data_IF_397576108267
#
_entry.id   IF_397576108267
#
_cell.length_a   1.000
_cell.length_b   1.000
_cell.length_c   1.000
_cell.angle_alpha   90.00
_cell.angle_beta   90.00
_cell.angle_gamma   90.00
#
_symmetry.space_group_name_H-M   'P 1'
#
loop_
_entity.id
_entity.type
_entity.pdbx_description
1 polymer ?
#
# COMPACT_ATOMS: atom_id res chain seq x y z
N UNK A 1 -17.53 7.94 -1.41
CA UNK A 1 -16.56 7.81 -2.42
C UNK A 1 -16.50 9.04 -3.71
N UNK A 2 -18.09 9.55 -4.04
CA UNK A 2 -18.01 10.44 -4.94
C UNK A 2 -17.19 11.53 -4.46
N UNK A 3 -17.52 12.11 -3.97
CA UNK A 3 -16.73 13.80 -2.69
C UNK A 3 -15.40 13.61 -3.43
N UNK A 4 -14.64 12.64 -2.98
CA UNK A 4 -13.07 12.58 -2.70
C UNK A 4 -12.78 12.31 -4.16
N UNK A 5 -13.46 12.05 -4.99
CA UNK A 5 -13.07 11.83 -6.57
C UNK A 5 -12.97 13.23 -6.95
N UNK A 6 -14.53 13.87 -6.91
CA UNK A 6 -14.44 15.17 -7.35
C UNK A 6 -13.27 16.50 -7.35
N UNK A 7 -13.26 16.34 -5.21
CA UNK A 7 -12.05 16.95 -4.94
C UNK A 7 -10.62 16.67 -5.45
N UNK A 8 -10.37 15.64 -5.54
CA UNK A 8 -9.00 15.39 -6.15
C UNK A 8 -9.10 15.39 -7.95
N UNK A 9 -9.81 15.64 -8.52
CA UNK A 9 -9.80 15.92 -10.35
C UNK A 9 -9.76 17.62 -10.37
N UNK A 10 -10.52 18.39 -8.95
CA UNK A 10 -10.20 19.31 -8.88
C UNK A 10 -8.84 20.14 -8.41
N UNK A 11 -7.78 19.30 -7.68
CA UNK A 11 -6.58 19.55 -7.71
C UNK A 11 -5.80 18.91 -8.89
N UNK A 12 -5.97 18.46 -9.58
CA UNK A 12 -5.57 17.92 -11.07
C UNK A 12 -4.56 16.54 -10.63
N UNK A 13 -4.74 15.74 -9.95
CA UNK A 13 -3.66 14.54 -9.28
C UNK A 13 -4.43 13.22 -9.90
N UNK A 14 -3.39 12.78 -10.38
CA UNK A 14 -3.31 11.81 -11.45
C UNK A 14 -3.17 10.41 -10.18
N UNK A 15 -4.38 9.79 -10.74
CA UNK A 15 -4.32 8.65 -8.98
C UNK A 15 -4.36 7.40 -9.72
N UNK A 16 -3.74 6.33 -9.71
CA UNK A 16 -3.54 5.11 -10.13
C UNK A 16 -4.75 4.01 -9.73
N UNK A 17 -5.47 3.35 -11.08
CA UNK A 17 -6.28 2.78 -10.56
C UNK A 17 -6.06 1.20 -10.18
N UNK A 18 -5.69 1.78 -8.90
CA UNK A 18 -5.06 0.81 -7.99
C UNK A 18 -6.10 -1.41 -8.35
N UNK A 19 -7.60 -0.98 -8.85
CA UNK A 19 -7.38 -2.27 -8.95
C UNK A 19 -6.98 -3.24 -10.13
N UNK A 20 -6.17 -1.99 -10.65
CA UNK A 20 -5.25 -2.28 -11.89
C UNK A 20 -3.71 -2.81 -11.46
N UNK A 21 -3.36 -2.68 -10.38
CA UNK A 21 -1.93 -2.16 -9.83
C UNK A 21 -1.20 -3.30 -8.94
N UNK A 22 -0.13 -3.98 -9.40
CA UNK A 22 0.96 -4.61 -8.72
C UNK A 22 1.19 -3.99 -7.27
N UNK A 23 1.45 -4.54 -5.97
CA UNK A 23 2.13 -3.55 -4.88
C UNK A 23 3.36 -4.46 -4.17
N UNK A 24 4.56 -3.27 -4.10
CA UNK A 24 5.66 -3.69 -4.06
C UNK A 24 6.33 -3.14 -2.75
N UNK A 25 7.31 -3.00 -1.84
CA UNK A 25 7.75 -2.75 -1.10
C UNK A 25 9.32 -2.46 -1.79
N UNK A 26 9.90 -1.28 -1.25
CA UNK A 26 11.49 -1.42 -1.66
C UNK A 26 12.69 -2.09 -1.36
N UNK A 27 12.37 -2.74 0.36
CA UNK A 27 12.97 -3.74 1.29
C UNK A 27 11.94 -4.72 1.63
N UNK A 28 13.05 -5.49 1.79
CA UNK A 28 12.57 -7.10 2.68
C UNK A 28 12.01 -6.88 4.04
N UNK A 29 12.59 -5.60 4.67
CA UNK A 29 11.88 -5.44 6.21
C UNK A 29 10.73 -4.66 5.83
N UNK A 30 10.50 -3.33 4.91
CA UNK A 30 9.44 -3.11 4.67
C UNK A 30 7.92 -3.75 4.42
N UNK A 31 8.53 -5.05 3.62
CA UNK A 31 7.69 -6.52 3.41
C UNK A 31 7.61 -6.97 5.06
N UNK A 32 8.14 -7.00 5.68
CA UNK A 32 8.14 -7.89 7.16
C UNK A 32 7.20 -6.96 7.70
N UNK A 33 7.52 -5.77 7.91
CA UNK A 33 7.15 -4.45 8.83
C UNK A 33 5.39 -4.66 8.02
N UNK A 34 4.86 -4.94 6.86
CA UNK A 34 3.45 -4.92 5.97
C UNK A 34 2.67 -5.87 6.67
N UNK A 35 3.40 -7.38 6.73
CA UNK A 35 3.08 -8.37 6.93
C UNK A 35 2.30 -8.34 8.79
N UNK A 36 3.50 -7.89 9.51
CA UNK A 36 3.47 -7.64 11.22
C UNK A 36 1.94 -6.65 11.74
N UNK A 37 2.00 -6.01 10.94
CA UNK A 37 1.29 -4.52 10.16
C UNK A 37 -0.34 -5.46 9.81
N UNK A 38 -0.83 -6.05 9.73
CA UNK A 38 -1.75 -7.03 8.97
C UNK A 38 -1.75 -8.11 10.04
N UNK A 39 -1.16 -8.42 10.62
CA UNK A 39 -1.87 -9.34 12.02
C UNK A 39 -1.97 -8.46 12.66
N UNK A 40 -1.48 -7.63 13.15
CA UNK A 40 -2.23 -6.74 14.27
C UNK A 40 -3.87 -6.38 14.20
N UNK A 41 -3.88 -6.17 12.90
CA UNK A 41 -5.20 -5.43 12.77
C UNK A 41 -6.64 -6.63 12.25
N UNK A 42 -6.00 -8.20 12.16
CA UNK A 42 -6.57 -8.97 12.35
C UNK A 42 -7.04 -9.85 13.59
N UNK A 43 -8.56 -10.27 14.33
CA UNK A 43 -8.49 -10.51 14.97
C UNK A 43 -8.34 -12.22 15.16
N UNK A 44 -7.73 -12.55 13.93
CA UNK A 44 -7.24 -13.51 14.29
C UNK A 44 -5.64 -13.28 13.32
N UNK A 45 -4.83 -14.52 13.50
CA UNK A 45 -3.74 -14.79 12.99
C UNK A 45 -3.86 -14.83 11.51
N UNK A 46 -3.50 -13.99 10.49
CA UNK A 46 -3.23 -14.47 9.26
C UNK A 46 -2.37 -15.63 8.78
N UNK A 47 -1.64 -16.07 9.89
CA UNK A 47 -0.43 -16.70 9.38
C UNK A 47 -0.63 -18.23 8.25
N UNK A 48 -2.20 -18.13 7.96
CA UNK A 48 -2.22 -19.37 7.08
C UNK A 48 -2.78 -19.38 6.25
N UNK A 49 -3.24 -18.07 5.89
CA UNK A 49 -3.20 -17.19 4.21
C UNK A 49 -2.51 -16.94 3.60
N UNK A 50 -1.55 -16.41 3.94
CA UNK A 50 -0.30 -16.33 2.95
C UNK A 50 1.03 -17.13 3.55
N UNK A 51 1.56 -18.10 1.76
CA UNK A 51 3.06 -17.89 2.00
C UNK A 51 3.79 -16.70 2.04
N UNK A 52 4.59 -17.40 3.76
CA UNK A 52 5.68 -16.29 4.11
C UNK A 52 6.66 -15.72 3.30
N UNK A 53 6.49 -15.98 1.45
CA UNK A 53 7.35 -16.01 0.78
C UNK A 53 7.36 -14.56 0.13
N UNK A 54 8.60 -13.91 0.55
CA UNK A 54 9.02 -12.57 -0.57
C UNK A 54 9.30 -12.73 -1.68
N UNK A 55 9.12 -12.64 -2.87
CA UNK A 55 9.58 -12.64 -3.86
C UNK A 55 10.09 -11.57 -4.22
N UNK A 56 11.25 -11.02 -4.41
CA UNK A 56 12.20 -10.08 -5.38
C UNK A 56 12.39 -10.09 -6.90
N UNK A 57 11.69 -8.52 -7.11
CA UNK A 57 11.44 -8.40 -8.53
C UNK A 57 12.33 -7.76 -8.91
N UNK A 58 12.66 -7.45 -10.61
CA UNK A 58 12.86 -6.38 -11.44
C UNK A 58 12.11 -6.02 -12.37
N UNK A 59 11.65 -4.44 -12.39
CA UNK A 59 10.99 -3.77 -13.25
C UNK A 59 11.58 -3.27 -14.27
N UNK A 60 10.77 -3.68 -15.77
CA UNK A 60 11.46 -4.27 -17.04
C UNK A 60 10.27 -2.71 -17.88
N UNK A 61 9.02 -2.51 -17.80
CA UNK A 61 8.54 -1.36 -18.13
C UNK A 61 7.69 -0.48 -16.85
N UNK A 62 7.56 0.50 -17.33
CA UNK A 62 7.11 1.36 -15.79
C UNK A 62 5.95 2.30 -16.34
N UNK A 63 4.56 1.76 -16.63
CA UNK A 63 3.35 2.84 -17.03
C UNK A 63 2.64 3.34 -16.11
N UNK A 64 3.03 3.07 -15.03
CA UNK A 64 3.05 3.81 -13.49
C UNK A 64 3.60 3.66 -12.31
N UNK A 65 3.78 4.53 -11.75
CA UNK A 65 5.08 4.08 -10.22
C UNK A 65 4.64 5.16 -9.36
N UNK A 66 4.03 4.82 -8.78
CA UNK A 66 3.23 5.57 -7.46
C UNK A 66 3.47 5.16 -6.07
N UNK A 67 4.67 5.64 -5.27
CA UNK A 67 4.55 5.57 -3.91
C UNK A 67 3.41 6.20 -2.67
N UNK A 68 2.67 5.17 -2.16
CA UNK A 68 2.12 5.83 -1.11
C UNK A 68 2.33 5.36 -0.01
N UNK A 69 1.95 6.40 1.57
CA UNK A 69 2.04 5.78 2.73
C UNK A 69 1.16 4.77 3.13
N UNK A 70 1.72 3.57 2.94
CA UNK A 70 -0.06 2.53 3.08
C UNK A 70 -0.25 2.29 4.91
N UNK A 71 0.73 3.04 5.86
CA UNK A 71 -0.37 3.24 6.99
C UNK A 71 -1.08 4.34 7.51
N UNK A 72 -1.16 5.03 6.73
CA UNK A 72 -2.55 5.87 6.31
C UNK A 72 -3.92 5.28 5.90
N UNK A 73 -3.87 3.84 5.50
CA UNK A 73 -4.80 3.02 5.32
C UNK A 73 -5.05 1.88 5.73
N UNK A 74 -4.08 1.07 6.60
CA UNK A 74 -3.82 0.17 7.33
C UNK A 74 -3.64 0.17 9.03
N UNK A 75 -3.11 1.70 9.86
CA UNK A 75 -3.44 1.25 11.17
C UNK A 75 -4.44 2.12 11.66
N UNK A 76 -5.67 1.59 12.25
CA UNK A 76 -7.07 2.62 12.27
C UNK A 76 -6.56 2.03 14.23
N UNK A 77 -6.88 2.91 15.04
CA UNK A 77 -7.19 3.07 16.17
C UNK A 77 -8.62 2.94 16.65
N UNK A 78 -8.82 2.43 17.92
CA UNK A 78 -10.26 1.76 18.46
C UNK A 78 -11.41 2.95 18.30
N UNK A 79 -10.85 4.34 18.45
CA UNK A 79 -12.10 5.25 18.24
C UNK A 79 -12.06 5.94 16.55
N UNK A 80 -12.21 4.84 15.92
CA UNK A 80 -11.96 5.64 14.58
C UNK A 80 -13.01 5.35 14.18
N UNK A 81 -13.33 6.81 13.36
CA UNK A 81 -14.69 7.36 12.91
C UNK A 81 -14.80 7.09 11.14
N UNK A 82 -15.27 6.87 10.84
CA UNK A 82 -16.04 7.22 8.98
C UNK A 82 -15.13 8.53 8.55
N UNK A 83 -15.62 9.46 9.16
CA UNK A 83 -15.23 10.75 9.19
C UNK A 83 -13.07 10.70 8.84
N UNK A 84 -13.01 10.31 9.98
CA UNK A 84 -11.23 9.89 10.15
C UNK A 84 -10.70 9.61 8.71
N UNK A 85 -11.52 8.22 8.75
CA UNK A 85 -11.10 7.32 7.70
C UNK A 85 -11.45 8.38 6.29
N UNK A 86 -12.17 8.95 5.69
CA UNK A 86 -11.82 9.39 4.57
C UNK A 86 -10.75 10.97 4.77
N UNK A 87 -10.58 11.42 5.78
CA UNK A 87 -9.03 12.41 5.81
C UNK A 87 -8.23 11.67 5.78
N UNK A 88 -7.69 10.25 6.22
CA UNK A 88 -6.57 9.86 5.93
C UNK A 88 -6.64 9.50 4.97
N UNK A 89 -7.45 8.94 4.49
CA UNK A 89 -7.77 8.28 2.40
C UNK A 89 -7.41 9.44 1.83
N UNK A 90 -8.09 10.57 1.87
CA UNK A 90 -7.67 11.81 1.50
C UNK A 90 -6.15 11.92 1.71
N UNK A 91 -5.44 12.05 3.21
CA UNK A 91 -4.49 12.14 2.97
C UNK A 91 -3.02 11.30 2.10
N UNK A 92 -3.79 10.00 1.89
CA UNK A 92 -3.17 8.83 1.27
C UNK A 92 -3.12 9.18 -0.08
N UNK A 93 -3.74 9.71 -0.77
CA UNK A 93 -4.48 9.63 -2.06
C UNK A 93 -3.40 11.02 -2.38
N UNK A 94 -3.66 11.63 -1.63
CA UNK A 94 -2.54 13.04 -1.71
C UNK A 94 -1.09 13.32 -1.84
N UNK A 95 -0.29 11.83 -1.91
CA UNK A 95 0.59 11.29 -1.28
C UNK A 95 1.49 11.97 -0.03
N UNK A 96 0.58 12.34 0.80
CA UNK A 96 0.92 12.73 2.34
C UNK A 96 1.41 11.40 2.98
N UNK A 97 2.81 11.88 3.62
CA UNK A 97 3.59 10.49 4.61
C UNK A 97 2.83 11.17 5.68
N UNK A 98 3.18 10.33 6.93
CA UNK A 98 3.07 10.04 8.39
C UNK A 98 4.72 10.05 8.98
N UNK A 99 4.52 10.15 9.87
CA UNK A 99 6.36 10.29 10.70
C UNK A 99 6.92 9.22 10.33
N UNK A 100 6.13 8.02 10.57
CA UNK A 100 7.22 6.77 9.79
C UNK A 100 6.51 6.08 9.27
N UNK A 101 6.58 6.37 7.66
CA UNK A 101 5.60 6.15 6.24
C UNK A 101 6.31 4.45 6.00
N UNK A 102 5.58 3.37 5.47
CA UNK A 102 5.27 2.60 5.30
C UNK A 102 5.49 2.28 3.59
N UNK A 103 5.92 3.04 2.89
CA UNK A 103 5.97 3.19 1.29
C UNK A 103 5.66 2.04 0.20
N UNK A 104 4.45 1.87 0.11
CA UNK A 104 3.81 0.99 -0.88
C UNK A 104 3.72 1.59 -1.88
N UNK A 105 4.76 0.69 -3.32
CA UNK A 105 4.60 0.74 -4.54
C UNK A 105 3.73 1.04 -5.27
N UNK A 106 2.83 1.39 -5.64
CA UNK A 106 1.66 1.03 -6.55
C UNK A 106 2.11 1.06 -8.29
N UNK A 107 2.08 -0.03 -8.64
CA UNK A 107 2.80 -0.58 -10.27
C UNK A 107 2.30 -0.77 -11.02
N UNK A 108 2.41 -0.11 -12.17
CA UNK A 108 1.28 -0.87 -13.75
C UNK A 108 2.16 -1.09 -14.61
N UNK A 109 2.66 -2.08 -15.10
CA UNK A 109 3.63 -2.51 -16.14
C UNK A 109 4.09 -3.84 -15.96
N UNK A 110 5.09 -3.87 -16.79
CA UNK A 110 5.62 -5.43 -16.38
C UNK A 110 7.01 -5.68 -16.09
N UNK A 111 7.10 -6.94 -14.92
CA UNK A 111 7.89 -6.95 -14.13
C UNK A 111 8.83 -8.55 -13.88
N UNK A 112 10.31 -9.07 -13.71
CA UNK A 112 9.91 -10.58 -13.68
C UNK A 112 10.59 -10.39 -12.74
N UNK A 113 10.66 -11.70 -12.26
CA UNK A 113 11.39 -12.10 -10.93
C UNK A 113 12.20 -12.86 -10.84
N UNK A 114 12.99 -12.04 -9.90
CA UNK A 114 14.67 -12.49 -9.90
C UNK A 114 15.10 -13.75 -8.34
N UNK A 115 14.44 -13.41 -7.44
CA UNK A 115 14.50 -14.13 -6.37
C UNK A 115 13.11 -14.75 -5.94
N UNK A 116 12.79 -15.78 -5.26
CA UNK A 116 11.41 -16.43 -5.03
C UNK A 116 11.31 -17.27 -3.71
N UNK A 117 12.75 -17.20 -2.72
CA UNK A 117 12.87 -18.14 -1.61
C UNK A 117 13.24 -17.04 -0.54
N UNK A 118 12.83 -16.03 -0.17
CA UNK A 118 13.21 -15.39 0.77
C UNK A 118 12.27 -15.55 1.84
N UNK A 119 12.15 -16.51 2.62
CA UNK A 119 12.22 -16.96 3.96
C UNK A 119 11.66 -15.27 5.27
N UNK A 120 10.85 -15.64 5.46
CA UNK A 120 10.52 -14.61 7.00
C UNK A 120 10.68 -15.34 8.19
#
# INVERSE_FOLDING_TARGET
>A
MKKIRKELSEENINVPNRFKCCYFFESVGDCKRYLDNLNKSANQPIQHLYNKNIIKVEFLEKNTLKKFDNILITEFHDNFTSKDFYKQFKMFLLGKKTKNPLLEVVFQGSFKIIKNDIYI
#
